data_IF_128917301529
#
_entry.id   IF_128917301529
#
_cell.length_a   1.000
_cell.length_b   1.000
_cell.length_c   1.000
_cell.angle_alpha   90.00
_cell.angle_beta   90.00
_cell.angle_gamma   90.00
#
_symmetry.space_group_name_H-M   'P 1'
#
loop_
_entity.id
_entity.type
_entity.pdbx_description
1 polymer ?
#
# COMPACT_ATOMS: atom_id res chain seq x y z
N UNK A 1 17.63 13.44 25.67
CA UNK A 1 18.98 12.80 25.70
C UNK A 1 18.56 11.03 25.09
N UNK A 2 18.48 10.09 24.03
CA UNK A 2 18.40 9.43 23.75
C UNK A 2 19.09 8.33 24.19
N UNK A 3 18.85 7.32 25.34
CA UNK A 3 19.00 5.87 25.83
C UNK A 3 19.79 5.19 24.48
N UNK A 4 21.14 4.24 24.78
CA UNK A 4 22.11 3.37 23.69
C UNK A 4 21.26 2.16 23.87
N UNK A 5 20.74 1.57 22.55
CA UNK A 5 20.07 0.31 22.87
C UNK A 5 20.98 -0.47 21.33
N UNK A 6 20.75 -1.66 21.35
CA UNK A 6 21.61 -2.27 20.47
C UNK A 6 20.93 -2.63 19.57
N UNK A 7 19.38 -2.57 19.61
CA UNK A 7 18.37 -3.06 18.54
C UNK A 7 17.01 -2.15 18.90
N UNK A 8 16.06 -1.33 17.42
CA UNK A 8 14.74 -1.01 18.18
C UNK A 8 14.03 -1.56 16.83
N UNK A 9 13.14 -1.82 17.36
CA UNK A 9 11.89 -2.50 16.47
C UNK A 9 10.78 -1.74 16.45
N UNK A 10 10.68 -0.96 15.44
CA UNK A 10 9.74 0.62 15.23
C UNK A 10 8.41 0.13 15.30
N UNK A 11 7.15 0.59 16.09
CA UNK A 11 5.89 0.18 15.86
C UNK A 11 5.12 1.60 16.11
N UNK A 12 5.37 2.28 14.53
CA UNK A 12 5.04 3.75 14.39
C UNK A 12 3.67 3.82 13.71
N UNK A 13 2.52 4.05 14.22
CA UNK A 13 1.04 4.62 13.64
C UNK A 13 1.36 5.16 12.03
N UNK A 14 0.21 4.84 11.12
CA UNK A 14 0.15 5.82 10.02
C UNK A 14 0.07 7.12 10.19
N UNK A 15 -0.53 7.53 11.45
CA UNK A 15 -0.50 9.31 11.61
C UNK A 15 0.35 9.76 12.14
N UNK A 16 1.34 9.00 12.65
CA UNK A 16 2.10 9.86 13.12
C UNK A 16 4.08 9.26 12.20
N UNK A 17 3.62 9.35 11.48
CA UNK A 17 4.77 8.38 9.69
C UNK A 17 5.96 9.52 10.20
N UNK A 18 5.97 10.48 10.20
CA UNK A 18 6.75 11.32 9.87
C UNK A 18 7.66 11.73 10.71
N UNK A 19 6.61 11.97 12.51
CA UNK A 19 7.75 11.98 13.51
C UNK A 19 8.14 10.57 13.96
N UNK A 20 8.02 9.84 13.67
CA UNK A 20 8.31 8.34 14.62
C UNK A 20 9.53 7.92 13.46
N UNK A 21 9.16 7.90 12.27
CA UNK A 21 10.25 7.94 11.40
C UNK A 21 11.96 8.62 11.47
N UNK A 22 11.31 10.06 11.99
CA UNK A 22 12.55 11.45 12.29
C UNK A 22 13.18 10.49 13.61
N UNK A 23 12.05 10.07 14.71
CA UNK A 23 13.02 9.73 16.08
C UNK A 23 13.90 8.36 15.49
N UNK A 24 12.76 7.21 14.61
CA UNK A 24 14.01 6.06 14.30
C UNK A 24 15.14 7.06 13.61
N UNK A 25 15.29 7.50 12.74
CA UNK A 25 16.83 8.04 12.27
C UNK A 25 17.71 8.68 12.98
N UNK A 26 17.28 9.33 14.17
CA UNK A 26 18.30 9.53 15.71
C UNK A 26 18.96 8.41 16.02
N UNK A 27 18.28 6.91 16.22
CA UNK A 27 18.86 5.57 16.41
C UNK A 27 19.72 5.68 15.33
N UNK A 28 19.31 5.54 13.97
CA UNK A 28 20.27 5.12 13.11
C UNK A 28 21.25 5.86 13.06
N UNK A 29 21.53 7.20 13.65
CA UNK A 29 22.59 8.05 13.53
C UNK A 29 23.63 7.68 14.73
N UNK A 30 22.58 7.04 15.80
CA UNK A 30 23.73 6.87 16.72
C UNK A 30 24.09 5.16 16.62
N UNK A 31 24.06 4.65 15.17
CA UNK A 31 24.49 3.56 15.16
C UNK A 31 23.80 2.05 15.82
N UNK A 32 22.48 2.61 16.45
CA UNK A 32 21.41 1.51 16.70
C UNK A 32 20.85 0.84 15.54
N UNK A 33 20.82 -0.33 15.70
CA UNK A 33 20.33 -1.52 14.38
C UNK A 33 18.83 -1.16 14.76
N UNK A 34 17.90 -0.61 13.40
CA UNK A 34 16.52 -0.42 13.23
C UNK A 34 15.92 -1.61 12.42
N UNK A 35 15.04 -2.41 12.69
CA UNK A 35 14.34 -3.46 12.62
C UNK A 35 12.48 -2.65 12.15
N UNK A 36 12.22 -2.03 11.49
CA UNK A 36 12.88 -1.57 9.60
C UNK A 36 13.33 -0.31 10.06
N UNK A 37 14.28 0.11 9.44
CA UNK A 37 15.15 1.04 8.97
C UNK A 37 13.73 2.56 8.27
N UNK A 38 14.12 3.78 8.81
CA UNK A 38 13.51 4.56 8.91
C UNK A 38 12.84 5.03 7.24
N UNK A 39 14.06 4.84 5.77
CA UNK A 39 13.84 5.19 4.72
C UNK A 39 12.79 4.11 4.20
N UNK A 40 12.36 2.68 4.61
CA UNK A 40 11.80 1.49 4.31
C UNK A 40 10.63 1.80 4.71
N UNK A 41 10.73 2.38 5.87
CA UNK A 41 8.90 2.61 6.35
C UNK A 41 8.56 3.72 5.93
N UNK A 42 9.09 5.07 5.15
CA UNK A 42 8.43 6.23 4.64
C UNK A 42 8.36 5.53 3.39
N UNK A 43 8.91 5.28 2.63
CA UNK A 43 8.95 4.46 1.14
C UNK A 43 7.88 3.42 0.99
N UNK A 44 7.61 2.90 1.97
CA UNK A 44 6.64 1.86 1.83
C UNK A 44 4.97 2.33 2.20
N UNK A 45 5.07 3.85 2.59
CA UNK A 45 3.82 4.08 3.41
C UNK A 45 3.27 4.76 2.64
N UNK A 46 4.29 5.76 1.79
CA UNK A 46 4.17 6.59 0.64
C UNK A 46 3.57 5.92 -0.90
N UNK A 47 1.99 5.64 -1.03
CA UNK A 47 1.75 4.68 -2.21
C UNK A 47 2.27 4.96 -3.27
N UNK A 48 2.30 6.39 -3.54
CA UNK A 48 3.08 6.74 -5.07
C UNK A 48 4.77 6.18 -5.16
N UNK A 49 5.06 6.04 -3.85
CA UNK A 49 6.61 6.05 -4.23
C UNK A 49 6.66 4.20 -3.92
N UNK A 50 5.76 3.67 -3.33
CA UNK A 50 5.63 2.51 -3.34
C UNK A 50 5.70 1.84 -4.76
N UNK A 51 4.62 1.96 -5.60
CA UNK A 51 4.28 1.76 -6.75
C UNK A 51 5.26 2.19 -7.61
N UNK A 52 6.01 3.10 -7.67
CA UNK A 52 7.18 3.60 -8.24
C UNK A 52 8.69 2.38 -7.61
N UNK A 53 8.75 2.32 -6.51
CA UNK A 53 9.90 1.16 -6.34
C UNK A 53 9.22 -0.02 -6.62
N UNK A 54 7.85 -0.40 -6.59
CA UNK A 54 8.01 -1.95 -7.16
C UNK A 54 7.55 -1.72 -8.67
N UNK A 55 7.26 -0.55 -9.36
CA UNK A 55 7.53 -0.87 -10.83
C UNK A 55 8.85 -0.92 -11.28
N UNK A 56 10.02 -0.38 -10.40
CA UNK A 56 11.33 -0.11 -10.73
C UNK A 56 12.03 -1.49 -10.78
N UNK A 57 11.17 -2.46 -10.11
CA UNK A 57 11.57 -4.05 -9.76
C UNK A 57 10.77 -5.04 -10.57
N UNK A 58 10.12 -4.09 -11.11
CA UNK A 58 9.35 -5.24 -12.54
C UNK A 58 8.73 -6.31 -11.40
N UNK A 59 7.81 -5.58 -10.12
CA UNK A 59 6.20 -6.34 -9.74
C UNK A 59 5.07 -6.00 -10.48
N UNK A 60 4.83 -7.54 -10.65
CA UNK A 60 3.68 -6.74 -11.44
C UNK A 60 2.52 -6.39 -10.40
N UNK A 61 1.97 -5.44 -10.95
CA UNK A 61 0.80 -4.38 -9.77
C UNK A 61 -0.45 -4.15 -10.81
N UNK A 62 -1.92 -3.72 -10.33
CA UNK A 62 -2.70 -3.05 -11.17
C UNK A 62 -2.01 -1.97 -11.86
N UNK A 63 -3.10 -1.73 -13.14
CA UNK A 63 -2.41 -0.37 -14.19
C UNK A 63 -3.18 0.58 -12.98
N UNK A 64 -1.68 1.87 -13.02
CA UNK A 64 -2.31 2.57 -11.79
C UNK A 64 -1.56 4.05 -12.76
N UNK A 65 -2.01 5.07 -12.38
CA UNK A 65 -1.88 6.09 -13.06
C UNK A 65 -1.82 7.65 -11.82
N UNK A 66 -1.67 8.42 -11.87
CA UNK A 66 -0.84 9.59 -10.99
C UNK A 66 -0.79 10.47 -12.30
N UNK A 67 -1.77 11.95 -11.47
CA UNK A 67 -1.15 13.36 -12.36
C UNK A 67 -1.78 14.49 -11.06
N UNK A 68 -1.30 15.31 -11.03
CA UNK A 68 -0.95 16.77 -10.24
C UNK A 68 -1.84 17.96 -11.13
N UNK A 69 -2.03 17.75 -12.25
CA UNK A 69 -2.78 18.40 -12.84
C UNK A 69 -4.55 18.64 -12.95
N UNK A 70 -5.35 18.96 -12.62
CA UNK A 70 -6.79 19.20 -12.70
C UNK A 70 -7.17 19.12 -14.04
N UNK A 71 -6.60 19.39 -15.27
CA UNK A 71 -7.02 19.37 -16.89
C UNK A 71 -7.22 17.93 -17.51
N UNK A 72 -6.30 16.87 -16.54
CA UNK A 72 -6.22 15.82 -17.62
C UNK A 72 -7.34 14.49 -16.87
N UNK A 73 -8.43 14.73 -16.33
CA UNK A 73 -8.90 13.29 -15.73
C UNK A 73 -9.55 12.40 -16.73
N UNK A 74 -10.28 12.82 -17.77
CA UNK A 74 -10.40 11.76 -19.03
C UNK A 74 -9.24 11.04 -19.22
N UNK A 75 -7.69 12.07 -19.94
CA UNK A 75 -6.83 10.96 -20.31
C UNK A 75 -6.32 10.32 -19.20
N UNK A 76 -6.59 10.62 -17.67
CA UNK A 76 -5.69 9.56 -16.45
C UNK A 76 -6.66 8.56 -16.32
N UNK A 77 -7.85 8.80 -16.58
CA UNK A 77 -8.45 7.28 -16.91
C UNK A 77 -8.39 6.32 -17.94
N UNK A 78 -7.93 7.07 -19.52
CA UNK A 78 -7.99 6.41 -20.45
C UNK A 78 -6.62 5.85 -20.34
N UNK A 79 -5.36 6.10 -19.40
CA UNK A 79 -4.12 5.71 -18.88
C UNK A 79 -4.73 4.48 -18.13
N UNK A 80 -5.57 4.41 -17.40
CA UNK A 80 -5.60 3.14 -16.59
C UNK A 80 -6.54 2.00 -17.39
N UNK A 81 -7.29 2.50 -17.90
CA UNK A 81 -8.62 1.32 -18.97
C UNK A 81 -9.53 1.56 -18.82
N UNK A 82 -10.40 0.77 -18.65
CA UNK A 82 -12.17 1.36 -18.76
C UNK A 82 -12.98 0.68 -17.03
N UNK A 83 -13.93 1.41 -16.95
CA UNK A 83 -14.39 1.10 -15.64
C UNK A 83 -15.13 -0.04 -15.37
N UNK A 84 -14.62 -0.68 -14.50
CA UNK A 84 -14.94 0.04 -12.89
C UNK A 84 -13.34 0.30 -12.65
N UNK A 85 -12.77 1.23 -12.14
CA UNK A 85 -11.79 1.80 -11.32
C UNK A 85 -11.59 1.94 -10.12
N UNK A 86 -10.54 2.23 -9.20
CA UNK A 86 -10.17 2.27 -8.28
C UNK A 86 -9.74 3.61 -7.92
N UNK A 87 -10.18 4.77 -7.08
CA UNK A 87 -9.60 6.17 -6.90
C UNK A 87 -9.00 5.99 -5.06
N UNK A 88 -7.78 6.49 -5.22
CA UNK A 88 -7.16 6.47 -3.67
C UNK A 88 -6.66 7.57 -3.49
N UNK A 89 -6.82 8.15 -2.46
CA UNK A 89 -6.20 9.12 -2.02
C UNK A 89 -5.46 8.45 -1.22
N UNK A 90 -4.25 9.28 -1.26
CA UNK A 90 -2.49 9.08 -1.01
C UNK A 90 -2.24 9.20 0.27
N UNK A 91 -2.96 10.45 0.56
CA UNK A 91 -2.54 10.35 2.35
C UNK A 91 -4.11 9.48 3.46
N UNK A 92 -4.33 8.26 2.98
CA UNK A 92 -5.59 8.02 3.76
C UNK A 92 -4.55 6.20 3.49
N UNK A 93 -5.41 5.69 4.95
CA UNK A 93 -5.50 4.25 5.47
C UNK A 93 -6.25 3.33 5.85
N UNK A 94 -5.62 1.93 5.67
CA UNK A 94 -6.92 1.27 6.45
C UNK A 94 -8.48 1.32 5.30
N UNK A 95 -8.12 0.99 4.35
CA UNK A 95 -9.36 1.19 3.31
C UNK A 95 -10.29 2.76 3.26
N UNK A 96 -9.66 3.98 4.13
CA UNK A 96 -10.31 5.13 4.03
C UNK A 96 -9.80 5.94 2.77
N UNK A 97 -10.92 6.63 2.41
CA UNK A 97 -10.43 7.30 0.82
C UNK A 97 -9.88 6.06 -0.40
N UNK A 98 -10.84 5.17 -0.31
CA UNK A 98 -10.53 4.09 -1.44
C UNK A 98 -12.01 4.18 -1.92
N UNK A 99 -12.35 4.32 -2.96
CA UNK A 99 -13.57 4.36 -3.65
C UNK A 99 -13.81 3.45 -4.84
N UNK A 100 -14.56 3.03 -5.04
CA UNK A 100 -14.92 1.99 -6.35
C UNK A 100 -16.08 2.65 -7.18
N UNK A 101 -15.10 2.95 -8.12
CA UNK A 101 -16.18 3.87 -9.77
C UNK A 101 -16.69 2.86 -10.38
N UNK A 102 -18.01 2.48 -10.28
CA UNK A 102 -18.07 1.10 -11.44
C UNK A 102 -18.61 1.61 -12.97
N UNK A 103 -18.39 3.26 -12.97
CA UNK A 103 -18.68 4.12 -14.17
C UNK A 103 -17.74 4.72 -14.34
N UNK A 104 -17.14 5.02 -15.63
CA UNK A 104 -16.34 6.40 -15.92
C UNK A 104 -16.77 7.90 -15.41
N UNK A 105 -18.02 7.61 -15.25
CA UNK A 105 -18.84 9.37 -14.88
C UNK A 105 -18.39 9.42 -13.48
N UNK A 106 -18.96 8.17 -12.92
CA UNK A 106 -18.61 7.89 -11.25
C UNK A 106 -17.01 8.17 -11.20
N UNK A 107 -16.10 7.66 -11.69
CA UNK A 107 -15.18 8.01 -11.60
C UNK A 107 -14.18 9.80 -12.03
N UNK A 108 -15.30 10.39 -12.80
CA UNK A 108 -14.63 12.11 -13.28
C UNK A 108 -15.07 12.38 -11.95
N UNK A 109 -16.10 12.43 -11.26
CA UNK A 109 -17.16 12.94 -10.07
C UNK A 109 -16.24 12.75 -9.01
N UNK A 110 -15.77 11.38 -8.98
CA UNK A 110 -15.31 11.01 -7.57
C UNK A 110 -13.48 11.92 -7.27
N UNK A 111 -13.00 11.88 -8.90
CA UNK A 111 -11.99 12.88 -9.03
C UNK A 111 -12.07 14.27 -8.83
N UNK A 112 -12.90 14.89 -9.34
CA UNK A 112 -13.54 15.80 -9.11
C UNK A 112 -13.65 16.75 -8.02
N UNK A 113 -14.16 15.52 -7.05
CA UNK A 113 -14.37 16.19 -5.37
C UNK A 113 -12.97 16.18 -5.15
N UNK A 114 -11.94 14.88 -4.85
CA UNK A 114 -10.80 14.92 -4.46
C UNK A 114 -9.78 16.28 -4.96
N UNK A 115 -10.30 16.51 -6.19
CA UNK A 115 -9.09 18.06 -6.15
C UNK A 115 -10.33 19.46 -5.85
N UNK A 116 -11.10 19.03 -6.14
CA UNK A 116 -12.29 20.54 -5.03
C UNK A 116 -11.40 20.47 -3.54
N UNK A 117 -11.13 19.04 -2.83
CA UNK A 117 -10.39 19.05 -1.78
C UNK A 117 -8.70 18.85 -1.56
N UNK A 118 -8.43 19.78 -2.65
CA UNK A 118 -6.43 19.98 -2.91
C UNK A 118 -6.05 18.55 -2.74
N UNK A 119 -6.86 17.44 -2.58
CA UNK A 119 -6.07 16.21 -1.76
C UNK A 119 -5.40 15.67 -3.40
N UNK A 120 -4.22 15.00 -3.38
CA UNK A 120 -3.59 13.81 -3.78
C UNK A 120 -4.37 12.44 -3.72
N UNK A 121 -4.61 11.80 -4.82
CA UNK A 121 -4.83 10.27 -5.44
C UNK A 121 -4.19 9.76 -6.72
N UNK A 122 -4.46 8.06 -6.51
CA UNK A 122 -4.10 7.57 -7.46
C UNK A 122 -5.69 7.04 -8.24
N UNK A 123 -5.26 6.75 -9.84
CA UNK A 123 -6.47 6.03 -10.46
C UNK A 123 -5.90 4.92 -10.82
N UNK A 124 -6.72 3.57 -10.40
CA UNK A 124 -6.19 2.14 -10.83
C UNK A 124 -7.21 1.41 -11.06
N UNK A 125 -6.86 0.62 -12.16
CA UNK A 125 -7.28 -0.86 -12.45
C UNK A 125 -7.85 -1.16 -11.39
N UNK A 126 -9.57 -1.95 -11.51
CA UNK A 126 -9.86 -2.71 -10.55
C UNK A 126 -10.25 -4.09 -10.90
N UNK A 127 -9.34 -5.05 -10.20
CA UNK A 127 -8.65 -6.85 -10.18
C UNK A 127 -10.22 -8.07 -10.40
N UNK A 128 -11.20 -7.28 -11.00
CA UNK A 128 -12.71 -8.16 -10.61
C UNK A 128 -12.47 -9.31 -10.18
N UNK A 129 -11.48 -10.25 -10.69
CA UNK A 129 -11.12 -11.79 -10.06
C UNK A 129 -10.73 -11.50 -8.36
N UNK A 130 -10.48 -11.04 -8.06
CA UNK A 130 -9.97 -10.70 -6.60
C UNK A 130 -11.51 -10.82 -6.06
N UNK A 131 -12.50 -10.25 -6.38
CA UNK A 131 -14.11 -10.49 -5.31
C UNK A 131 -14.11 -10.19 -4.20
N UNK A 132 -13.31 -8.89 -3.97
CA UNK A 132 -13.25 -8.67 -2.51
C UNK A 132 -12.05 -9.50 -1.41
N UNK A 133 -11.45 -10.24 -2.18
CA UNK A 133 -10.09 -11.01 -1.41
C UNK A 133 -9.06 -10.29 -1.30
N UNK A 134 -8.13 -10.74 -0.76
CA UNK A 134 -6.83 -10.87 -1.42
C UNK A 134 -6.03 -11.14 0.03
N UNK A 135 -4.52 -11.43 -0.67
CA UNK A 135 -3.34 -12.48 0.40
C UNK A 135 -2.70 -11.55 1.12
N UNK A 136 -2.74 -11.62 2.34
CA UNK A 136 -1.59 -10.99 3.14
C UNK A 136 -0.38 -11.58 3.55
N UNK A 137 0.46 -11.52 3.11
CA UNK A 137 2.06 -12.70 3.37
C UNK A 137 2.68 -11.65 4.68
N UNK A 138 3.45 -12.69 5.53
CA UNK A 138 4.22 -12.12 6.52
C UNK A 138 5.45 -12.05 5.86
N UNK A 139 6.50 -11.20 5.86
CA UNK A 139 7.95 -11.57 5.39
C UNK A 139 8.58 -10.63 6.74
N UNK A 140 9.42 -12.39 7.15
CA UNK A 140 10.71 -11.86 8.42
C UNK A 140 12.07 -12.43 7.48
N UNK A 141 13.07 -11.35 7.56
CA UNK A 141 13.69 -11.10 7.16
C UNK A 141 14.56 -12.26 5.63
N UNK A 142 13.72 -12.14 5.05
CA UNK A 142 13.83 -12.62 3.47
C UNK A 142 12.76 -13.76 3.31
N UNK A 143 11.57 -14.29 4.54
CA UNK A 143 11.24 -15.55 4.43
C UNK A 143 9.67 -14.79 5.04
N UNK A 144 8.74 -15.92 3.91
CA UNK A 144 7.36 -15.54 4.26
C UNK A 144 6.81 -16.91 5.36
N UNK A 145 6.93 -16.15 6.64
CA UNK A 145 6.88 -16.63 8.34
C UNK A 145 4.85 -16.97 8.20
N UNK A 146 4.36 -16.38 7.74
CA UNK A 146 2.99 -16.29 7.49
C UNK A 146 2.57 -16.47 6.61
N UNK A 147 0.91 -16.88 6.15
CA UNK A 147 0.63 -16.11 5.04
C UNK A 147 -1.14 -16.29 5.47
N UNK A 148 -2.23 -15.35 4.68
CA UNK A 148 -3.61 -15.15 5.27
C UNK A 148 -4.51 -15.25 3.87
N UNK A 149 -5.15 -15.56 3.64
CA UNK A 149 -6.14 -14.77 2.89
C UNK A 149 -7.28 -13.72 3.46
N UNK A 150 -7.65 -12.73 3.26
CA UNK A 150 -8.65 -11.89 3.49
C UNK A 150 -9.79 -11.94 2.76
N UNK A 151 -11.11 -11.91 3.52
CA UNK A 151 -12.06 -12.26 2.50
C UNK A 151 -12.91 -10.81 3.06
N UNK A 152 -13.51 -10.03 2.42
CA UNK A 152 -14.59 -8.76 2.54
C UNK A 152 -15.71 -9.46 3.26
N UNK A 153 -16.62 -8.52 4.18
CA UNK A 153 -17.97 -8.42 4.44
C UNK A 153 -18.52 -8.45 3.51
N UNK A 154 -19.94 -8.95 3.02
CA UNK A 154 -20.86 -8.81 2.49
C UNK A 154 -20.25 -8.32 0.87
N UNK A 155 -20.50 -7.40 0.37
CA UNK A 155 -20.37 -6.78 -0.98
C UNK A 155 -19.09 -5.84 -0.81
N UNK A 156 -18.71 -5.49 0.17
CA UNK A 156 -17.50 -4.53 -0.13
C UNK A 156 -16.28 -5.33 -0.51
N UNK A 157 -15.95 -4.71 -1.91
CA UNK A 157 -14.62 -5.27 -2.24
C UNK A 157 -13.19 -4.86 -1.66
N UNK A 158 -13.53 -4.38 -0.55
CA UNK A 158 -12.21 -4.35 0.39
C UNK A 158 -11.92 -4.85 1.61
N UNK A 159 -10.99 -5.68 1.29
CA UNK A 159 -11.05 -7.28 2.43
C UNK A 159 -10.42 -6.96 3.67
N UNK A 160 -10.81 -5.51 4.19
CA UNK A 160 -9.56 -5.11 5.45
C UNK A 160 -10.80 -5.69 6.58
N UNK A 161 -9.99 -6.37 7.43
CA UNK A 161 -10.78 -6.83 8.31
C UNK A 161 -11.06 -5.76 9.49
N UNK A 162 -11.21 -4.65 9.93
CA UNK A 162 -11.58 -3.72 10.51
C UNK A 162 -12.67 -3.39 9.80
N UNK A 163 -13.62 -4.25 8.54
CA UNK A 163 -14.66 -3.52 8.27
C UNK A 163 -15.18 -4.79 8.24
N UNK A 164 -15.06 -5.93 9.02
CA UNK A 164 -15.95 -7.14 9.24
C UNK A 164 -15.86 -8.40 8.41
N UNK A 165 -14.95 -8.28 7.72
CA UNK A 165 -13.58 -9.08 6.99
C UNK A 165 -13.32 -10.18 8.06
N UNK A 166 -12.88 -11.73 7.12
CA UNK A 166 -12.96 -12.72 7.75
C UNK A 166 -11.01 -12.77 7.20
N UNK A 167 -10.43 -13.96 8.34
CA UNK A 167 -9.30 -13.81 7.31
C UNK A 167 -8.94 -15.54 7.74
N UNK A 168 -7.99 -16.34 6.93
CA UNK A 168 -7.61 -17.45 7.11
C UNK A 168 -6.48 -18.09 6.33
N UNK A 169 -5.92 -19.04 7.18
CA UNK A 169 -4.68 -19.01 6.86
C UNK A 169 -5.14 -19.77 5.36
N UNK A 170 -3.58 -19.73 4.21
CA UNK A 170 -3.55 -19.85 2.49
C UNK A 170 -2.10 -20.60 2.64
N UNK A 171 -1.99 -21.39 1.67
CA UNK A 171 -0.92 -22.02 1.25
C UNK A 171 -0.60 -21.42 0.07
N UNK A 172 0.64 -20.67 -0.09
CA UNK A 172 1.08 -19.96 -1.18
C UNK A 172 1.57 -20.52 -2.39
N UNK A 173 1.46 -20.31 -3.31
CA UNK A 173 2.13 -20.22 -4.45
C UNK A 173 3.56 -20.37 -4.83
N UNK A 174 4.57 -20.86 -5.25
CA UNK A 174 6.06 -20.31 -5.27
C UNK A 174 6.35 -19.08 -5.82
N UNK A 175 4.73 -17.99 -6.62
CA UNK A 175 5.49 -16.88 -6.89
C UNK A 175 4.91 -16.08 -6.29
N UNK A 176 4.31 -16.43 -5.48
CA UNK A 176 3.13 -15.28 -4.92
C UNK A 176 4.41 -15.23 -3.61
N UNK A 177 5.03 -16.42 -3.22
CA UNK A 177 6.27 -16.27 -2.64
C UNK A 177 7.44 -15.78 -2.54
N UNK A 178 7.47 -15.70 -3.84
CA UNK A 178 8.38 -14.81 -4.62
C UNK A 178 8.60 -13.54 -4.54
N UNK A 179 6.93 -12.89 -5.17
CA UNK A 179 6.60 -11.85 -5.25
C UNK A 179 6.55 -11.30 -3.93
N UNK A 180 6.37 -11.65 -2.81
CA UNK A 180 6.27 -10.90 -1.57
C UNK A 180 7.73 -11.01 -0.76
N UNK A 181 8.18 -11.54 -1.17
CA UNK A 181 9.89 -11.88 -0.78
C UNK A 181 10.65 -10.35 -1.39
N UNK A 182 10.39 -10.27 -2.72
CA UNK A 182 11.02 -9.52 -3.93
C UNK A 182 10.66 -7.98 -3.35
N UNK A 183 9.17 -7.81 -2.76
CA UNK A 183 8.48 -6.81 -2.49
C UNK A 183 9.12 -6.28 -1.40
N UNK A 184 9.31 -7.13 -0.32
CA UNK A 184 10.17 -6.34 0.91
C UNK A 184 11.19 -6.36 0.99
N UNK A 185 11.80 -6.88 -0.08
CA UNK A 185 13.53 -6.50 -0.40
C UNK A 185 13.46 -5.26 -1.07
N UNK A 186 12.89 -5.18 -1.93
CA UNK A 186 12.76 -3.65 -2.44
C UNK A 186 12.66 -2.32 -2.04
N UNK A 187 12.25 -3.01 -0.24
CA UNK A 187 12.12 -1.33 0.52
C UNK A 187 12.98 -2.04 1.82
N UNK A 188 14.18 -2.55 1.45
CA UNK A 188 14.71 -3.23 2.02
C UNK A 188 14.25 -3.21 3.82
N UNK A 189 13.13 -3.70 3.84
CA UNK A 189 12.48 -4.26 5.01
C UNK A 189 12.47 -5.38 5.38
N UNK A 190 13.27 -5.36 6.64
CA UNK A 190 13.22 -6.87 7.57
C UNK A 190 11.96 -7.52 7.85
N UNK A 191 11.09 -6.71 8.52
CA UNK A 191 9.84 -6.86 8.68
C UNK A 191 8.44 -6.44 7.68
N UNK A 192 7.80 -7.00 6.89
CA UNK A 192 6.55 -6.35 6.03
C UNK A 192 5.23 -7.38 6.15
N UNK A 193 4.72 -6.56 5.87
CA UNK A 193 2.91 -7.34 5.71
C UNK A 193 2.95 -6.81 4.26
N UNK A 194 2.83 -7.91 3.00
CA UNK A 194 2.69 -7.98 1.87
C UNK A 194 1.46 -8.18 0.86
N UNK A 195 0.79 -7.65 0.47
CA UNK A 195 -0.72 -8.11 0.29
C UNK A 195 -0.70 -7.90 -1.56
#
# INVERSE_FOLDING_TARGET
RLPRYDVVIPRIGASITSYGTAVLRQFETLGTYCVNGSVGITASRDKLHAHQVLAAQKIGMPTTAFAASPKDTSNLIGLVGTAPLIVKLLESTQGKGVVLAETKKAAESVIDAFRGLKANFLVQDFVKEASGEDIRCFVVAGKVVASMRRTSAGDDFRSNLHRGGTAEAVKLTPEERKTAIKSAKAFNLALAGVD
#
